data_IF_345949899116
#
_entry.id   IF_345949899116
#
_cell.length_a   1.000
_cell.length_b   1.000
_cell.length_c   1.000
_cell.angle_alpha   90.00
_cell.angle_beta   90.00
_cell.angle_gamma   90.00
#
_symmetry.space_group_name_H-M   'P 1'
#
loop_
_entity.id
_entity.type
_entity.pdbx_description
1 polymer ?
#
# COMPACT_ATOMS: atom_id res chain seq x y z
N UNK A 1 19.76 -4.88 4.13
CA UNK A 1 19.41 -3.59 4.49
C UNK A 1 18.44 -3.63 3.48
N UNK A 2 16.77 -3.45 4.32
CA UNK A 2 15.36 -3.50 3.89
C UNK A 2 15.38 -1.65 3.52
N UNK A 3 14.98 -1.35 2.44
CA UNK A 3 14.54 -0.02 2.39
C UNK A 3 12.95 0.10 2.45
N UNK A 4 12.66 0.91 2.91
CA UNK A 4 11.36 0.95 3.43
C UNK A 4 10.92 2.34 2.47
N UNK A 5 9.97 2.15 2.00
CA UNK A 5 9.78 3.41 0.89
C UNK A 5 8.29 3.53 0.87
N UNK A 6 7.95 4.80 1.78
CA UNK A 6 6.85 5.15 1.58
C UNK A 6 6.35 6.25 0.15
N UNK A 7 5.21 5.35 -0.42
CA UNK A 7 4.84 5.92 -1.26
C UNK A 7 3.87 6.95 -1.06
N UNK A 8 3.66 8.40 -1.72
CA UNK A 8 2.64 9.56 -1.49
C UNK A 8 2.00 9.62 -2.60
N UNK A 9 0.53 8.53 -3.27
CA UNK A 9 -0.09 8.57 -4.09
C UNK A 9 -0.97 9.61 -3.42
N UNK A 10 -1.89 10.10 -4.76
CA UNK A 10 -2.64 11.36 -4.41
C UNK A 10 -4.15 10.61 -3.38
N UNK A 11 -4.44 11.20 -2.20
CA UNK A 11 -4.76 10.97 -1.29
C UNK A 11 -6.68 10.74 -1.52
N UNK A 12 -6.65 9.27 -2.24
CA UNK A 12 -8.09 8.53 -2.05
C UNK A 12 -8.14 9.02 -0.22
N UNK A 13 -9.53 10.04 0.18
CA UNK A 13 -9.73 9.89 1.54
C UNK A 13 -10.20 8.85 2.24
N UNK A 14 -10.46 7.44 1.34
CA UNK A 14 -9.88 6.53 2.39
C UNK A 14 -9.62 5.52 2.68
N UNK A 15 -8.15 5.76 1.50
CA UNK A 15 -7.10 5.00 1.52
C UNK A 15 -5.88 5.74 1.41
N UNK A 16 -4.87 4.89 2.52
CA UNK A 16 -3.53 5.98 2.79
C UNK A 16 -2.56 4.94 2.35
N UNK A 17 -1.77 4.99 1.01
CA UNK A 17 -0.84 3.74 0.88
C UNK A 17 0.42 4.48 1.76
N UNK A 18 0.78 3.13 2.84
CA UNK A 18 1.73 3.37 3.76
C UNK A 18 3.07 2.76 2.89
N UNK A 19 3.01 1.77 2.02
CA UNK A 19 4.27 0.98 1.21
C UNK A 19 4.13 0.11 0.28
N UNK A 20 4.52 -0.14 -1.06
CA UNK A 20 4.67 -0.73 -2.49
C UNK A 20 5.87 -1.57 -2.02
N UNK A 21 6.23 -2.80 -2.45
CA UNK A 21 7.42 -3.36 -3.28
C UNK A 21 7.27 -4.25 -3.82
N UNK A 22 7.97 -4.49 -4.55
CA UNK A 22 8.34 -5.75 -5.94
C UNK A 22 9.59 -6.12 -5.56
N UNK A 23 9.62 -7.59 -4.88
CA UNK A 23 10.77 -8.01 -4.90
C UNK A 23 10.93 -8.71 -6.13
N UNK A 24 12.54 -9.51 -6.26
CA UNK A 24 13.21 -10.15 -7.92
C UNK A 24 12.06 -10.93 -7.80
N UNK A 25 11.67 -12.01 -7.26
CA UNK A 25 10.70 -12.88 -7.36
C UNK A 25 9.03 -12.74 -7.92
N UNK A 26 8.87 -11.77 -8.26
CA UNK A 26 7.51 -10.82 -8.53
C UNK A 26 6.71 -10.93 -7.53
N UNK A 27 6.87 -10.75 -6.22
CA UNK A 27 6.07 -10.79 -4.97
C UNK A 27 5.99 -9.10 -4.62
N UNK A 28 4.28 -9.18 -4.40
CA UNK A 28 4.30 -7.35 -4.24
C UNK A 28 3.36 -7.49 -3.25
N UNK A 29 4.49 -6.68 -2.29
CA UNK A 29 3.52 -6.24 -0.94
C UNK A 29 3.06 -4.50 -0.82
N UNK A 30 2.06 -4.65 -0.10
CA UNK A 30 0.98 -3.45 -0.02
C UNK A 30 0.40 -3.34 0.98
N UNK A 31 1.14 -2.54 1.94
CA UNK A 31 0.29 -1.68 3.07
C UNK A 31 -0.25 -0.09 2.62
N UNK A 32 -1.28 -0.19 3.84
CA UNK A 32 -2.21 0.80 3.65
C UNK A 32 -2.57 1.32 4.66
N UNK A 33 -3.44 2.22 5.09
CA UNK A 33 -4.20 2.69 6.36
C UNK A 33 -5.50 2.77 5.33
N UNK A 34 -6.92 2.32 6.30
CA UNK A 34 -7.90 2.12 4.84
C UNK A 34 -9.13 3.36 6.42
N UNK A 35 -9.69 3.29 6.11
CA UNK A 35 -10.83 4.45 6.55
C UNK A 35 -11.89 3.53 6.93
N UNK A 36 -12.53 3.19 8.05
CA UNK A 36 -13.39 2.44 8.52
C UNK A 36 -14.89 2.75 7.84
N UNK A 37 -15.56 2.62 7.52
CA UNK A 37 -17.10 3.07 7.04
C UNK A 37 -17.98 2.56 8.16
N UNK A 38 -18.27 1.77 9.13
CA UNK A 38 -18.48 1.41 10.43
C UNK A 38 -18.44 2.72 11.71
N UNK A 39 -16.78 2.98 11.29
CA UNK A 39 -16.73 3.72 12.57
C UNK A 39 -15.98 5.18 11.81
N UNK A 40 -16.29 6.54 12.31
CA UNK A 40 -15.58 7.51 11.58
C UNK A 40 -14.75 7.87 12.40
N UNK A 41 -13.20 8.72 12.06
CA UNK A 41 -11.91 8.52 12.51
C UNK A 41 -11.51 7.15 12.39
N UNK A 42 -11.62 5.99 12.61
CA UNK A 42 -11.01 4.79 12.24
C UNK A 42 -10.68 4.98 11.21
N UNK A 43 -9.35 4.33 11.25
CA UNK A 43 -8.37 3.39 10.40
C UNK A 43 -7.95 2.10 10.80
N UNK A 44 -8.26 0.90 9.20
CA UNK A 44 -7.72 -0.20 10.01
C UNK A 44 -6.30 -0.32 8.45
N UNK A 45 -5.16 -1.01 9.66
CA UNK A 45 -3.96 -0.88 8.85
C UNK A 45 -4.15 -2.39 8.22
N UNK A 46 -3.81 -2.25 6.82
CA UNK A 46 -4.89 -3.55 5.67
C UNK A 46 -3.29 -3.52 5.15
N UNK A 47 -2.68 -4.83 4.99
CA UNK A 47 -1.64 -5.74 4.18
C UNK A 47 -2.34 -6.20 2.84
N UNK A 48 -1.53 -6.56 1.81
CA UNK A 48 -1.54 -7.69 0.84
C UNK A 48 -0.02 -8.25 0.61
N UNK A 49 -0.13 -9.44 0.34
CA UNK A 49 1.26 -10.06 -0.08
C UNK A 49 0.72 -10.67 -1.52
N UNK A 50 1.11 -10.11 -2.98
CA UNK A 50 0.58 -11.11 -3.62
C UNK A 50 1.26 -11.65 -5.10
N UNK A 51 1.50 -12.39 -5.67
CA UNK A 51 2.21 -12.98 -6.63
C UNK A 51 0.76 -13.26 -8.01
N UNK A 52 1.81 -13.78 -8.92
CA UNK A 52 1.05 -14.12 -10.20
C UNK A 52 -0.07 -15.73 -9.74
N UNK A 53 0.08 -16.22 -8.72
CA UNK A 53 -0.22 -17.23 -8.68
C UNK A 53 -1.55 -17.26 -7.01
N UNK A 54 -0.88 -16.34 -5.97
CA UNK A 54 -1.26 -16.61 -4.80
C UNK A 54 -1.63 -15.04 -3.97
N UNK A 55 -2.46 -14.89 -3.52
CA UNK A 55 -3.02 -13.62 -2.23
C UNK A 55 -2.83 -14.24 -1.11
N UNK A 56 -1.85 -13.82 -0.31
CA UNK A 56 -2.29 -13.31 1.38
C UNK A 56 -2.75 -12.24 1.48
N UNK A 57 -3.28 -11.95 2.81
CA UNK A 57 -3.82 -10.46 3.17
C UNK A 57 -3.86 -10.56 4.82
N UNK A 58 -3.38 -9.50 5.59
CA UNK A 58 -3.95 -9.35 6.50
C UNK A 58 -5.09 -7.99 6.90
N UNK A 59 -5.11 -7.59 8.08
CA UNK A 59 -6.47 -6.47 8.76
C UNK A 59 -6.44 -6.50 9.73
N UNK A 60 -6.06 -5.14 10.45
CA UNK A 60 -6.14 -4.67 12.01
C UNK A 60 -7.73 -5.24 12.38
N UNK A 61 -8.95 -4.91 11.20
CA UNK A 61 -10.47 -5.02 11.72
C UNK A 61 -10.86 -6.46 12.09
N UNK A 62 -11.80 -6.66 13.36
CA UNK A 62 -12.49 -7.72 13.75
C UNK A 62 -12.48 -8.51 12.82
N UNK A 63 -13.15 -8.55 11.74
CA UNK A 63 -13.25 -9.80 11.02
C UNK A 63 -12.09 -10.28 10.35
N UNK A 64 -10.75 -9.99 10.75
CA UNK A 64 -9.78 -10.39 9.94
C UNK A 64 -9.06 -11.55 11.39
N UNK A 65 -9.41 -11.13 12.53
CA UNK A 65 -9.16 -11.97 13.49
C UNK A 65 -10.09 -13.65 13.55
N UNK A 66 -11.54 -13.48 13.11
CA UNK A 66 -11.92 -14.86 12.60
C UNK A 66 -11.80 -15.14 11.10
N UNK A 67 -10.43 -15.03 10.49
CA UNK A 67 -9.98 -15.37 9.38
C UNK A 67 -10.89 -15.03 8.07
N UNK A 68 -11.61 -13.83 8.40
CA UNK A 68 -12.56 -13.57 7.47
C UNK A 68 -12.05 -12.32 6.56
N UNK A 69 -12.39 -12.60 5.54
CA UNK A 69 -12.05 -11.25 3.68
C UNK A 69 -12.83 -10.68 4.46
N UNK A 70 -12.55 -9.11 5.01
CA UNK A 70 -13.28 -8.21 5.16
C UNK A 70 -12.56 -6.70 3.98
N UNK A 71 -13.75 -5.80 3.79
CA UNK A 71 -14.18 -4.59 3.05
C UNK A 71 -12.96 -4.13 2.83
N UNK A 72 -12.20 -3.97 3.95
CA UNK A 72 -10.61 -2.93 3.95
C UNK A 72 -10.02 -3.64 3.08
N UNK A 73 -9.37 -5.43 3.26
CA UNK A 73 -8.74 -6.41 2.05
C UNK A 73 -9.66 -6.02 0.64
N UNK A 74 -10.33 -6.26 0.48
CA UNK A 74 -10.97 -5.75 -1.06
C UNK A 74 -10.99 -4.74 -1.48
N UNK A 75 -10.73 -3.38 -0.65
CA UNK A 75 -10.86 -1.91 -1.13
C UNK A 75 -9.36 -1.79 -1.36
N UNK A 76 -8.50 -2.35 -0.70
CA UNK A 76 -7.03 -2.04 -1.05
C UNK A 76 -6.56 -2.80 -2.62
N UNK A 77 -7.26 -4.19 -2.43
CA UNK A 77 -7.03 -4.91 -3.71
C UNK A 77 -7.80 -3.92 -4.72
N UNK A 78 -8.54 -3.77 -4.76
CA UNK A 78 -9.56 -3.40 -5.79
C UNK A 78 -8.82 -1.53 -6.22
N UNK A 79 -7.98 -1.12 -5.36
CA UNK A 79 -6.93 -0.09 -5.45
C UNK A 79 -5.92 -0.24 -6.59
N UNK A 80 -5.40 -1.26 -5.68
CA UNK A 80 -4.22 -1.98 -6.20
C UNK A 80 -4.38 -1.95 -7.72
N UNK A 81 -5.38 -3.04 -7.97
CA UNK A 81 -5.67 -3.74 -9.61
C UNK A 81 -5.75 -2.46 -10.45
N UNK A 82 -6.30 -1.15 -9.77
CA UNK A 82 -7.03 -0.21 -10.87
C UNK A 82 -5.51 0.44 -10.94
N UNK A 83 -4.60 0.67 -10.01
CA UNK A 83 -3.21 1.61 -10.47
C UNK A 83 -2.38 0.90 -10.00
N UNK A 84 -2.61 -0.22 -10.25
CA UNK A 84 -0.42 -1.18 -10.32
C UNK A 84 0.37 -1.10 -11.26
N UNK A 85 -0.14 -0.19 -12.03
CA UNK A 85 0.94 0.31 -13.35
C UNK A 85 1.74 1.26 -13.04
N UNK A 86 0.70 2.34 -12.21
CA UNK A 86 1.61 3.62 -11.15
C UNK A 86 2.39 3.56 -9.89
N UNK A 87 1.51 2.60 -9.22
CA UNK A 87 1.96 2.18 -8.15
C UNK A 87 3.46 1.04 -8.58
N UNK A 88 3.63 0.13 -9.04
CA UNK A 88 5.06 -0.28 -9.77
C UNK A 88 6.08 0.51 -10.59
N UNK A 89 5.34 1.51 -11.28
CA UNK A 89 6.37 2.37 -12.27
C UNK A 89 7.29 3.54 -10.89
N UNK A 90 6.44 3.66 -9.86
CA UNK A 90 7.26 4.27 -8.84
C UNK A 90 8.28 3.98 -7.96
N UNK A 91 8.19 2.45 -7.63
CA UNK A 91 9.36 1.86 -7.65
C UNK A 91 10.29 1.43 -8.40
N UNK A 92 10.03 1.03 -9.94
CA UNK A 92 10.93 1.48 -10.82
C UNK A 92 11.72 2.25 -11.48
N UNK A 93 11.67 3.41 -10.74
CA UNK A 93 11.76 4.92 -11.19
C UNK A 93 12.74 5.66 -9.62
N UNK A 94 13.07 4.57 -8.54
CA UNK A 94 13.42 4.79 -7.13
C UNK A 94 14.90 4.26 -7.02
N UNK A 95 15.64 4.07 -8.14
CA UNK A 95 17.19 3.99 -8.23
C UNK A 95 17.82 5.06 -8.10
N UNK A 96 17.17 6.35 -7.80
CA UNK A 96 17.98 7.68 -7.67
C UNK A 96 17.47 8.17 -5.65
N UNK A 97 18.86 8.11 -5.35
CA UNK A 97 18.89 8.55 -3.76
C UNK A 97 18.66 9.71 -3.98
N UNK A 98 17.73 10.49 -3.71
CA UNK A 98 17.87 11.75 -3.17
C UNK A 98 18.42 12.21 -1.78
N UNK A 99 19.80 12.57 -1.87
CA UNK A 99 20.04 13.66 -0.94
C UNK A 99 20.20 14.93 -0.95
N UNK A 100 19.50 15.50 -0.42
CA UNK A 100 19.78 17.23 -0.05
C UNK A 100 18.20 17.58 -0.02
N UNK A 101 18.22 18.73 0.85
CA UNK A 101 17.14 19.99 0.98
C UNK A 101 18.22 21.03 0.01
N UNK A 102 17.75 20.50 -1.47
CA UNK A 102 18.13 22.16 -1.75
C UNK A 102 17.48 23.24 -1.59
N UNK A 103 17.64 24.42 -0.81
CA UNK A 103 16.47 25.85 -0.47
C UNK A 103 16.68 26.11 -2.43
N UNK A 104 15.67 27.18 -2.30
CA UNK A 104 15.18 27.68 -4.31
C UNK A 104 15.77 28.83 -3.95
N UNK A 105 17.04 28.98 -4.71
CA UNK A 105 17.52 29.86 -5.34
C UNK A 105 17.00 30.98 -6.20
N UNK A 106 16.56 31.81 -5.74
CA UNK A 106 16.51 33.26 -6.99
C UNK A 106 17.76 33.76 -7.51
#
# INVERSE_FOLDING_TARGET
MSNQLTIRTQPHKDINILKVMKDQQGVIEISADIRSESRDGLYHHTMLILNGSWLRFSCSCEASSYGMLCKHVLKLYNYYQRHRRELLREEENQGITFDGWGEPDE
#
